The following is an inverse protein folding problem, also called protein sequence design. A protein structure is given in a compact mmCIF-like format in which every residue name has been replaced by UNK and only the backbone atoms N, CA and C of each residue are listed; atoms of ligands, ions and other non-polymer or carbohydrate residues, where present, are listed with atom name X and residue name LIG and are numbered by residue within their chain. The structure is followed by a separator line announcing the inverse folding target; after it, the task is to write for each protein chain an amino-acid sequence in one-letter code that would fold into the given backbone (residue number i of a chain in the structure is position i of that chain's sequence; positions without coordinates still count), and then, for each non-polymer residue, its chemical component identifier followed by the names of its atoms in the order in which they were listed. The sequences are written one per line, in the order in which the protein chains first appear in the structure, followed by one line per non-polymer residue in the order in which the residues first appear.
data_IF_742369996918
#
_entry.id   IF_742369996918
#
_cell.length_a   1.000
_cell.length_b   1.000
_cell.length_c   1.000
_cell.angle_alpha   90.00
_cell.angle_beta   90.00
_cell.angle_gamma   90.00
#
_symmetry.space_group_name_H-M   'P 1'
#
loop_
_entity.id
_entity.type
_entity.pdbx_description
1 polymer ?
#
# COMPACT_ATOMS: atom_id res chain seq x y z
N UNK A 1 20.30 -27.61 -57.32
CA UNK A 1 18.93 -28.22 -56.49
C UNK A 1 19.07 -28.18 -55.37
N UNK A 2 18.79 -26.84 -54.19
CA UNK A 2 18.44 -27.02 -53.08
C UNK A 2 17.48 -26.32 -52.81
N UNK A 3 16.19 -26.60 -52.05
CA UNK A 3 15.21 -25.93 -51.29
C UNK A 3 15.36 -25.15 -50.17
N UNK A 4 15.42 -23.86 -49.97
CA UNK A 4 15.34 -23.52 -48.25
C UNK A 4 14.10 -23.45 -48.11
N UNK A 5 13.94 -23.57 -46.61
CA UNK A 5 12.75 -23.90 -45.77
C UNK A 5 12.06 -22.98 -45.04
N UNK A 6 10.49 -23.37 -44.99
CA UNK A 6 9.65 -22.43 -44.62
C UNK A 6 9.15 -22.17 -43.56
N UNK A 7 10.13 -21.79 -42.51
CA UNK A 7 10.26 -21.01 -41.38
C UNK A 7 10.64 -19.91 -40.85
N UNK A 8 10.31 -18.21 -41.79
CA UNK A 8 10.43 -17.29 -41.69
C UNK A 8 9.22 -16.33 -42.63
N UNK A 9 7.92 -16.49 -42.54
CA UNK A 9 7.21 -16.36 -42.92
C UNK A 9 5.81 -16.31 -42.36
N UNK A 10 5.67 -15.95 -41.30
CA UNK A 10 5.00 -15.28 -39.90
C UNK A 10 5.10 -14.76 -38.80
N UNK A 11 5.66 -13.09 -39.04
CA UNK A 11 5.61 -12.31 -37.77
C UNK A 11 6.65 -11.09 -38.49
N UNK A 12 5.56 -10.44 -39.62
CA UNK A 12 5.58 -9.32 -40.49
C UNK A 12 4.23 -9.08 -40.78
N UNK A 13 2.97 -8.37 -40.34
CA UNK A 13 2.03 -8.31 -40.37
C UNK A 13 1.14 -7.63 -39.51
N UNK A 14 1.55 -7.26 -38.18
CA UNK A 14 0.53 -6.69 -37.18
C UNK A 14 0.82 -4.88 -37.26
N UNK A 15 1.94 -4.76 -37.57
CA UNK A 15 2.60 -3.04 -37.12
C UNK A 15 2.41 -2.34 -38.44
N UNK A 16 1.91 -2.62 -39.78
CA UNK A 16 1.43 -2.07 -40.53
C UNK A 16 -0.16 -1.65 -40.97
N UNK A 17 -0.82 -1.06 -39.47
CA UNK A 17 -2.18 -0.76 -40.32
C UNK A 17 -2.62 0.22 -38.99
N UNK A 18 -1.61 1.43 -38.80
CA UNK A 18 -2.06 2.53 -38.06
C UNK A 18 -1.48 3.98 -38.80
N UNK A 19 -1.19 3.92 -40.00
CA UNK A 19 -0.49 4.97 -40.97
C UNK A 19 -1.63 5.15 -42.13
N UNK A 20 -2.98 5.58 -41.75
CA UNK A 20 -3.20 5.87 -43.08
C UNK A 20 -4.53 5.99 -43.11
N UNK A 21 -5.28 7.38 -42.06
CA UNK A 21 -6.63 7.51 -42.17
C UNK A 21 -6.22 9.09 -42.71
N UNK A 22 -7.41 9.83 -43.58
CA UNK A 22 -7.54 10.84 -43.84
C UNK A 22 -7.27 12.25 -42.52
N UNK A 23 -6.58 13.25 -42.47
CA UNK A 23 -7.28 14.09 -41.47
C UNK A 23 -9.07 15.05 -42.02
N UNK A 24 -9.93 14.60 -41.01
CA UNK A 24 -10.82 15.37 -41.16
C UNK A 24 -11.43 16.17 -39.62
N UNK A 25 -11.91 17.19 -39.83
CA UNK A 25 -12.82 17.63 -38.68
C UNK A 25 -11.95 18.04 -36.86
N UNK A 26 -11.17 18.84 -37.01
CA UNK A 26 -10.86 18.85 -36.11
C UNK A 26 -11.59 20.14 -35.39
N UNK A 27 -12.23 20.20 -34.45
CA UNK A 27 -12.82 21.01 -33.90
C UNK A 27 -12.97 21.43 -32.46
N UNK A 28 -12.37 22.72 -31.85
CA UNK A 28 -11.52 23.08 -30.72
C UNK A 28 -12.47 22.65 -29.72
N UNK A 29 -11.95 21.68 -28.74
CA UNK A 29 -12.86 21.14 -27.46
C UNK A 29 -11.60 20.20 -26.34
N UNK A 30 -10.26 20.89 -27.34
CA UNK A 30 -9.54 20.20 -26.59
C UNK A 30 -8.43 20.84 -25.83
N UNK A 31 -8.72 21.53 -24.51
CA UNK A 31 -8.01 22.33 -23.50
C UNK A 31 -8.31 21.60 -22.04
N UNK A 32 -7.25 21.24 -21.69
CA UNK A 32 -7.06 20.95 -20.20
C UNK A 32 -7.46 19.76 -19.24
N UNK A 33 -7.61 18.37 -20.01
CA UNK A 33 -7.27 17.07 -18.92
C UNK A 33 -6.71 16.18 -19.62
N UNK A 34 -5.86 16.12 -20.61
CA UNK A 34 -5.62 14.94 -21.44
C UNK A 34 -4.05 14.41 -21.49
N UNK A 35 -3.04 15.78 -20.68
CA UNK A 35 -1.39 15.19 -20.61
C UNK A 35 -0.95 15.06 -20.35
N UNK A 36 -1.27 15.02 -18.70
CA UNK A 36 -0.56 14.18 -17.31
C UNK A 36 -0.65 13.31 -17.02
N UNK A 37 -2.15 12.73 -17.36
CA UNK A 37 -2.49 11.53 -17.16
C UNK A 37 -1.88 10.30 -18.24
N UNK A 38 -1.95 11.04 -19.45
CA UNK A 38 -1.36 9.97 -20.43
C UNK A 38 0.46 9.88 -20.23
N UNK A 39 0.90 11.27 -20.04
CA UNK A 39 2.30 11.03 -19.45
C UNK A 39 2.35 10.02 -18.22
N UNK A 40 1.61 10.08 -16.86
CA UNK A 40 2.05 9.01 -15.92
C UNK A 40 1.62 7.55 -16.41
N UNK A 41 0.99 7.61 -17.20
CA UNK A 41 0.63 6.05 -17.59
C UNK A 41 1.93 5.55 -18.73
N UNK A 42 1.96 6.38 -19.36
CA UNK A 42 3.14 6.21 -19.78
C UNK A 42 4.27 5.88 -19.88
N UNK A 43 4.23 6.39 -19.06
CA UNK A 43 5.80 7.03 -17.90
C UNK A 43 5.88 5.46 -17.20
N UNK A 44 4.48 5.05 -16.64
CA UNK A 44 4.43 3.57 -15.53
C UNK A 44 4.92 2.45 -16.40
N UNK A 45 4.00 2.48 -17.80
CA UNK A 45 4.62 1.29 -18.98
C UNK A 45 5.85 1.50 -19.28
N UNK A 46 6.95 2.28 -19.85
CA UNK A 46 8.22 2.56 -20.27
C UNK A 46 9.22 2.28 -19.19
N UNK A 47 8.67 2.31 -17.98
CA UNK A 47 9.67 1.73 -16.61
C UNK A 47 9.45 0.53 -16.81
N UNK A 48 8.57 -0.09 -16.89
CA UNK A 48 8.33 -1.62 -16.56
C UNK A 48 8.98 -2.40 -18.17
N UNK A 49 9.46 -1.43 -18.71
CA UNK A 49 10.79 -1.47 -19.72
C UNK A 49 12.21 -1.86 -19.66
N UNK A 50 12.53 -1.83 -18.62
CA UNK A 50 13.77 -2.12 -18.22
C UNK A 50 14.22 -3.69 -18.28
N UNK A 51 15.15 -3.95 -18.29
CA UNK A 51 16.17 -4.84 -18.94
C UNK A 51 15.05 -6.21 -17.90
N UNK A 52 15.18 -7.01 -18.76
CA UNK A 52 14.46 -8.33 -17.92
C UNK A 52 15.24 -8.88 -16.57
N UNK A 53 15.67 -8.38 -16.07
CA UNK A 53 15.95 -8.68 -14.91
C UNK A 53 15.81 -7.97 -13.36
N UNK A 54 15.06 -6.61 -13.59
CA UNK A 54 14.91 -5.76 -12.71
C UNK A 54 13.05 -5.89 -12.90
N UNK A 55 12.15 -7.10 -12.75
CA UNK A 55 10.64 -7.17 -12.71
C UNK A 55 10.79 -6.64 -11.14
N UNK A 56 9.83 -5.16 -11.49
CA UNK A 56 9.43 -4.23 -10.35
C UNK A 56 8.72 -4.94 -9.30
N UNK A 57 10.15 -5.47 -8.14
CA UNK A 57 9.12 -5.26 -7.02
C UNK A 57 9.10 -3.59 -6.43
N UNK A 58 9.21 -2.73 -7.32
CA UNK A 58 9.02 -1.68 -7.06
C UNK A 58 7.89 -1.21 -7.32
N UNK A 59 7.03 -0.04 -5.95
CA UNK A 59 5.74 0.42 -6.20
C UNK A 59 5.68 1.70 -6.32
N UNK A 60 5.38 2.65 -7.52
CA UNK A 60 5.29 4.16 -7.44
C UNK A 60 4.31 4.61 -7.05
N UNK A 61 4.38 5.50 -5.78
CA UNK A 61 3.23 6.25 -5.17
C UNK A 61 3.54 7.75 -5.34
N UNK A 62 2.37 8.48 -6.24
CA UNK A 62 2.47 9.83 -6.62
C UNK A 62 2.24 10.73 -5.53
N UNK A 63 3.03 11.65 -5.77
CA UNK A 63 3.03 12.89 -4.45
C UNK A 63 1.47 13.15 -4.28
N UNK A 64 1.34 13.45 -3.06
CA UNK A 64 -0.24 14.07 -2.66
C UNK A 64 -1.09 13.16 -2.92
N UNK A 65 -0.68 11.87 -2.66
CA UNK A 65 -1.81 10.82 -3.13
C UNK A 65 -2.04 9.47 -2.47
N UNK A 66 -3.15 8.98 -2.91
CA UNK A 66 -3.59 7.66 -2.09
C UNK A 66 -2.93 6.25 -3.27
N UNK A 67 -2.95 5.04 -3.31
CA UNK A 67 -3.36 4.17 -4.17
C UNK A 67 -3.33 2.94 -2.91
N UNK A 68 -4.02 2.59 -3.38
CA UNK A 68 -4.95 0.82 -2.84
C UNK A 68 -4.50 -0.21 -3.92
N UNK A 69 -3.53 -1.54 -3.42
CA UNK A 69 -3.17 -2.40 -4.54
C UNK A 69 -3.19 -3.63 -3.63
N UNK A 70 -4.16 -4.47 -4.62
CA UNK A 70 -4.30 -5.84 -3.42
C UNK A 70 -3.21 -6.85 -4.32
N UNK A 71 -2.14 -7.41 -2.91
CA UNK A 71 -0.98 -8.15 -3.22
C UNK A 71 -1.60 -9.58 -2.56
N UNK A 72 -1.01 -10.74 -3.67
CA UNK A 72 -0.84 -11.96 -3.63
C UNK A 72 0.11 -12.11 -2.23
N UNK A 73 -0.14 -12.81 -1.01
CA UNK A 73 0.48 -12.73 0.15
C UNK A 73 0.72 -14.47 0.27
N UNK A 74 1.37 -14.82 1.32
CA UNK A 74 2.49 -15.43 1.98
C UNK A 74 2.49 -15.85 3.38
N UNK A 75 2.54 -16.45 3.55
CA UNK A 75 2.80 -16.83 5.35
C UNK A 75 4.64 -17.10 5.51
N UNK A 76 5.22 -16.41 6.21
CA UNK A 76 6.75 -17.08 6.40
C UNK A 76 7.02 -17.62 7.83
N UNK A 77 6.06 -17.55 8.17
CA UNK A 77 6.30 -18.49 10.23
C UNK A 77 5.28 -19.84 10.02
N UNK A 78 5.82 -21.07 9.66
CA UNK A 78 4.99 -22.35 9.25
C UNK A 78 4.60 -22.56 11.25
N UNK A 79 5.17 -22.08 12.27
CA UNK A 79 4.52 -22.10 13.83
C UNK A 79 3.91 -21.21 14.15
N UNK A 80 3.57 -19.98 13.28
CA UNK A 80 2.85 -18.98 14.14
C UNK A 80 1.55 -18.92 13.81
N UNK A 81 0.07 -18.43 14.42
CA UNK A 81 -0.95 -18.64 14.34
C UNK A 81 -1.53 -17.51 13.06
N UNK A 82 -2.68 -18.13 12.20
CA UNK A 82 -3.07 -17.66 10.89
C UNK A 82 -3.39 -16.48 11.44
N UNK A 83 -3.11 -15.29 10.56
CA UNK A 83 -3.19 -14.05 10.40
C UNK A 83 -5.49 -13.80 10.61
N UNK A 84 -6.04 -12.93 11.72
CA UNK A 84 -6.82 -12.73 11.58
C UNK A 84 -7.60 -12.12 10.48
N UNK A 85 -8.97 -11.98 10.10
CA UNK A 85 -9.52 -10.68 9.01
C UNK A 85 -9.12 -9.74 9.50
N UNK A 86 -8.56 -8.62 8.86
CA UNK A 86 -8.50 -7.49 9.13
C UNK A 86 -7.02 -7.33 10.14
N UNK A 87 -6.29 -8.25 10.59
CA UNK A 87 -5.27 -7.66 11.17
C UNK A 87 -4.11 -6.85 10.82
N UNK A 88 -3.99 -6.32 11.74
CA UNK A 88 -3.26 -5.11 11.28
C UNK A 88 -1.38 -5.26 11.02
N UNK A 89 -0.90 -5.07 10.05
CA UNK A 89 0.47 -5.12 9.80
C UNK A 89 1.19 -3.96 10.07
N UNK A 90 2.37 -4.35 10.53
CA UNK A 90 3.17 -3.09 10.52
C UNK A 90 4.51 -3.31 9.34
N UNK A 91 5.26 -2.88 8.15
CA UNK A 91 5.96 -3.07 7.64
C UNK A 91 7.82 -3.24 8.22
N UNK A 92 8.56 -4.03 8.00
CA UNK A 92 9.72 -4.46 8.87
C UNK A 92 10.75 -4.53 7.50
N UNK A 93 11.71 -4.13 7.83
CA UNK A 93 12.76 -4.91 6.72
C UNK A 93 13.57 -5.99 7.53
N UNK A 94 13.35 -5.87 8.88
CA UNK A 94 14.15 -7.29 9.58
C UNK A 94 14.06 -8.61 8.40
N UNK A 95 15.79 -9.09 8.56
CA UNK A 95 15.78 -10.34 7.98
C UNK A 95 14.85 -11.76 8.78
N UNK A 96 14.07 -12.34 7.70
CA UNK A 96 13.41 -13.30 7.84
C UNK A 96 13.78 -14.74 8.35
N UNK A 97 15.00 -14.65 8.07
CA UNK A 97 15.77 -15.58 8.14
C UNK A 97 15.26 -16.97 6.97
N UNK A 98 14.85 -16.79 6.21
CA UNK A 98 14.16 -17.83 5.30
C UNK A 98 15.22 -17.61 3.89
N UNK A 99 15.61 -19.08 3.84
CA UNK A 99 17.10 -18.57 2.34
C UNK A 99 15.90 -18.69 1.23
N UNK A 100 16.56 -17.81 0.53
CA UNK A 100 15.79 -17.57 -0.56
C UNK A 100 14.51 -16.90 -1.03
N UNK A 101 14.34 -16.01 -0.22
CA UNK A 101 12.85 -15.78 0.41
C UNK A 101 12.64 -14.35 -1.20
N UNK A 102 13.39 -13.56 -1.40
CA UNK A 102 13.06 -12.31 -2.12
C UNK A 102 12.80 -12.90 -3.34
N UNK A 103 14.08 -14.23 -4.09
CA UNK A 103 14.17 -14.97 -5.03
C UNK A 103 12.85 -15.73 -5.39
N UNK A 104 12.63 -16.21 -4.49
CA UNK A 104 11.19 -17.21 -4.75
C UNK A 104 9.38 -16.22 -5.09
N UNK A 105 9.84 -14.85 -4.46
CA UNK A 105 8.78 -14.32 -4.19
C UNK A 105 8.93 -13.98 -5.64
N UNK A 106 9.98 -13.13 -6.44
CA UNK A 106 10.37 -12.89 -7.31
C UNK A 106 10.14 -13.68 -8.64
N UNK A 107 10.36 -14.87 -8.11
CA UNK A 107 10.11 -16.32 -9.33
C UNK A 107 8.92 -16.41 -9.43
N UNK A 108 7.64 -16.66 -8.40
CA UNK A 108 6.52 -16.96 -8.19
C UNK A 108 6.12 -15.58 -8.78
N UNK A 109 6.10 -14.45 -9.05
CA UNK A 109 6.03 -13.28 -9.97
C UNK A 109 5.52 -13.60 -11.28
N UNK A 110 6.71 -14.09 -11.71
CA UNK A 110 6.47 -14.38 -13.23
C UNK A 110 6.17 -15.24 -13.99
N UNK A 111 6.22 -16.11 -13.06
CA UNK A 111 5.68 -17.69 -13.33
C UNK A 111 4.10 -17.66 -12.81
N UNK A 112 3.29 -17.43 -13.10
CA UNK A 112 2.12 -17.21 -12.98
C UNK A 112 1.25 -18.97 -13.34
N UNK A 113 1.69 -19.62 -13.93
CA UNK A 113 1.40 -21.45 -13.54
C UNK A 113 1.63 -21.86 -12.51
N UNK A 114 2.55 -21.53 -11.73
CA UNK A 114 2.80 -21.96 -10.01
C UNK A 114 1.87 -21.39 -9.33
N UNK A 115 0.90 -22.39 -8.99
CA UNK A 115 0.01 -22.42 -8.12
C UNK A 115 0.50 -22.21 -6.82
N UNK A 116 -0.48 -21.03 -6.13
CA UNK A 116 0.51 -19.96 -5.14
C UNK A 116 0.10 -20.96 -3.59
N UNK A 117 -0.27 -22.37 -3.46
CA UNK A 117 -0.44 -23.43 -2.37
C UNK A 117 1.32 -24.21 -2.60
N UNK A 118 2.09 -24.18 -4.11
CA UNK A 118 2.96 -24.84 -4.29
C UNK A 118 4.37 -23.87 -3.58
N UNK A 119 4.09 -22.59 -3.93
CA UNK A 119 5.00 -21.72 -3.31
C UNK A 119 5.16 -21.47 -2.13
N UNK A 120 3.75 -21.52 -1.38
CA UNK A 120 3.23 -21.16 0.50
C UNK A 120 4.19 -22.64 1.01
N UNK A 121 4.12 -23.63 0.00
CA UNK A 121 5.04 -24.78 0.93
C UNK A 121 6.49 -25.21 0.83
N UNK A 122 6.63 -24.33 -0.71
CA UNK A 122 8.44 -23.92 -0.99
C UNK A 122 9.15 -23.33 0.29
N UNK A 123 8.28 -21.94 0.68
CA UNK A 123 8.67 -21.02 1.76
C UNK A 123 8.66 -21.58 3.23
N UNK A 124 7.22 -22.58 3.25
CA UNK A 124 7.72 -23.04 4.80
C UNK A 124 8.40 -23.97 4.83
N UNK A 125 8.78 -24.52 3.62
CA UNK A 125 9.90 -25.90 4.19
C UNK A 125 10.96 -25.08 4.29
N UNK A 126 11.62 -24.09 3.56
CA UNK A 126 12.73 -23.46 3.25
C UNK A 126 12.98 -23.14 5.17
N UNK A 127 11.38 -22.34 5.62
CA UNK A 127 11.84 -21.55 6.98
C UNK A 127 11.92 -22.68 8.07
N UNK A 128 12.05 -24.07 7.65
CA UNK A 128 11.86 -25.45 8.79
C UNK A 128 13.65 -25.70 8.15
N UNK A 129 14.29 -25.16 7.44
CA UNK A 129 15.43 -25.66 6.51
C UNK A 129 15.36 -26.91 6.22
N UNK A 130 14.34 -27.74 5.63
CA UNK A 130 14.01 -29.19 4.78
C UNK A 130 15.18 -29.22 4.23
N UNK A 131 15.71 -30.49 4.38
CA UNK A 131 17.26 -31.05 3.37
C UNK A 131 16.73 -30.89 2.40
N UNK A 132 17.18 -30.64 1.05
CA UNK A 132 17.15 -30.37 -0.39
C UNK A 132 16.90 -31.54 -0.98
N UNK A 133 17.45 -32.57 -0.55
CA UNK A 133 17.43 -33.67 -1.35
C UNK A 133 15.72 -34.34 -0.94
N UNK A 134 15.25 -33.86 0.28
CA UNK A 134 13.87 -33.91 0.34
C UNK A 134 12.73 -33.15 -0.08
N UNK A 135 13.36 -32.13 -1.00
CA UNK A 135 12.36 -31.15 -1.81
C UNK A 135 11.62 -32.32 -2.74
N UNK A 136 10.21 -32.18 -3.07
CA UNK A 136 9.47 -32.48 -4.61
C UNK A 136 10.26 -32.38 -5.49
N UNK A 137 9.97 -33.04 -6.41
CA UNK A 137 10.96 -32.72 -8.06
C UNK A 137 10.83 -30.86 -8.50
N UNK A 138 9.29 -30.70 -8.55
CA UNK A 138 9.05 -29.41 -8.97
C UNK A 138 9.45 -28.18 -8.01
N UNK A 139 9.79 -28.50 -7.09
CA UNK A 139 10.24 -27.41 -6.06
C UNK A 139 11.61 -27.66 -5.89
N UNK A 140 12.27 -28.53 -6.25
CA UNK A 140 13.48 -28.41 -6.79
C UNK A 140 13.96 -27.89 -7.71
N UNK A 141 12.70 -27.86 -8.91
CA UNK A 141 13.32 -27.03 -10.27
C UNK A 141 13.19 -25.80 -9.72
N UNK A 142 12.07 -25.30 -9.37
CA UNK A 142 12.31 -23.69 -8.65
C UNK A 142 13.19 -23.11 -8.54
N UNK A 143 13.84 -24.18 -7.72
CA UNK A 143 15.29 -23.40 -6.75
C UNK A 143 16.62 -23.78 -7.68
N UNK A 144 16.44 -24.59 -8.11
CA UNK A 144 17.88 -24.87 -9.69
C UNK A 144 17.33 -23.48 -10.73
N UNK A 145 16.25 -23.25 -10.76
CA UNK A 145 16.18 -21.74 -11.81
C UNK A 145 16.29 -20.65 -11.43
N UNK A 146 16.15 -20.38 -9.68
CA UNK A 146 16.80 -19.04 -9.19
C UNK A 146 18.12 -19.24 -9.17
N UNK A 147 18.71 -20.26 -8.55
CA UNK A 147 20.27 -20.81 -8.01
C UNK A 147 20.49 -22.15 -8.46
N UNK A 148 21.38 -22.35 -9.43
CA UNK A 148 22.08 -23.75 -9.89
C UNK A 148 23.10 -24.47 -8.72
N UNK A 149 23.16 -23.28 -7.80
CA UNK A 149 23.79 -23.67 -7.06
C UNK A 149 23.32 -23.75 -4.99
N UNK A 150 21.87 -23.56 -5.36
CA UNK A 150 20.90 -23.84 -4.43
C UNK A 150 21.18 -25.45 -3.31
N UNK A 151 21.88 -26.82 -4.19
CA UNK A 151 21.95 -27.71 -3.14
C UNK A 151 23.00 -27.28 -2.49
N UNK A 152 24.16 -26.34 -2.36
CA UNK A 152 25.58 -26.21 -1.94
C UNK A 152 24.74 -25.34 -0.91
N UNK A 153 23.93 -24.24 -1.02
CA UNK A 153 23.50 -22.93 0.00
C UNK A 153 22.47 -23.76 0.56
N UNK A 154 21.89 -24.95 0.51
CA UNK A 154 20.03 -25.30 1.63
C UNK A 154 21.56 -26.37 2.37
N UNK A 155 20.72 -26.74 3.59
CA UNK A 155 20.93 -27.85 4.10
C UNK A 155 21.15 -28.81 3.30
N UNK A 156 21.87 -29.83 3.09
CA UNK A 156 22.00 -30.94 2.58
C UNK A 156 22.65 -31.56 3.06
N UNK A 157 22.39 -33.16 2.84
CA UNK A 157 23.07 -34.72 3.32
C UNK A 157 24.54 -34.03 2.93
N UNK A 158 24.79 -33.70 1.49
CA UNK A 158 26.18 -33.36 1.14
C UNK A 158 26.83 -32.36 1.82
N UNK A 159 26.43 -31.79 2.15
CA UNK A 159 27.19 -30.37 3.39
C UNK A 159 27.37 -31.05 4.68
N UNK A 160 26.18 -31.38 5.65
CA UNK A 160 26.76 -32.13 6.33
C UNK A 160 27.07 -33.37 6.79
N UNK A 161 27.71 -34.11 5.72
CA UNK A 161 28.33 -35.06 5.40
C UNK A 161 30.35 -34.74 5.19
N UNK A 162 30.04 -33.07 4.48
CA UNK A 162 31.30 -32.44 4.26
C UNK A 162 32.20 -31.91 5.58
N UNK A 163 30.89 -31.41 6.42
CA UNK A 163 31.28 -30.40 7.88
C UNK A 163 31.36 -31.35 8.43
N UNK A 164 30.99 -32.89 8.65
CA UNK A 164 31.28 -33.91 9.60
C UNK A 164 32.64 -34.54 9.55
N UNK A 165 33.24 -34.33 7.56
CA UNK A 165 34.22 -35.04 7.40
C UNK A 165 35.47 -33.93 8.38
N UNK A 166 34.60 -32.55 7.75
CA UNK A 166 35.77 -31.37 8.36
C UNK A 166 36.10 -31.10 10.14
N UNK A 167 34.94 -31.29 10.51
CA UNK A 167 34.87 -31.73 12.07
C UNK A 167 35.97 -32.49 12.71
N UNK A 168 35.54 -34.08 11.98
CA UNK A 168 36.51 -35.16 12.65
C UNK A 168 37.58 -34.96 12.34
N UNK A 169 38.40 -34.28 11.21
CA UNK A 169 39.58 -33.56 11.39
C UNK A 169 40.06 -32.80 12.37
N UNK A 170 38.90 -31.61 12.50
CA UNK A 170 39.13 -30.82 13.69
C UNK A 170 39.54 -31.34 14.95
N UNK A 171 38.30 -32.24 15.65
CA UNK A 171 38.05 -33.09 16.90
C UNK A 171 39.54 -34.20 16.84
N UNK A 172 40.30 -34.77 15.56
CA UNK A 172 41.91 -35.34 16.15
C UNK A 172 42.48 -34.35 16.63
N UNK A 173 42.58 -33.05 15.89
CA UNK A 173 43.18 -32.05 16.50
C UNK A 173 43.01 -31.58 18.30
N UNK A 174 41.72 -31.26 18.45
CA UNK A 174 41.41 -30.98 19.57
C UNK A 174 40.15 -31.70 20.23
N UNK A 175 41.00 -32.42 21.19
CA UNK A 175 39.78 -33.43 21.93
C UNK A 175 38.65 -33.21 22.88
N UNK A 176 38.94 -31.93 23.22
CA UNK A 176 37.89 -30.90 24.22
C UNK A 176 36.54 -31.14 23.79
N UNK A 177 36.78 -30.81 22.31
CA UNK A 177 35.07 -30.65 22.03
C UNK A 177 34.27 -31.71 21.35
N UNK A 178 34.71 -33.36 21.89
CA UNK A 178 33.52 -33.89 21.78
C UNK A 178 32.50 -34.00 22.61
N UNK A 179 33.20 -33.51 23.78
CA UNK A 179 31.51 -33.38 24.55
C UNK A 179 29.97 -32.38 24.11
N UNK A 180 30.28 -31.25 23.52
CA UNK A 180 29.39 -30.29 22.79
C UNK A 180 28.39 -31.22 21.91
N UNK A 181 29.06 -31.99 20.89
CA UNK A 181 28.51 -32.85 20.00
C UNK A 181 27.20 -33.92 19.92
N UNK A 182 26.99 -34.27 21.18
CA UNK A 182 25.56 -35.12 21.88
C UNK A 182 24.41 -34.38 21.50
N UNK A 183 24.26 -33.29 21.96
CA UNK A 183 22.72 -32.89 22.11
C UNK A 183 22.68 -32.09 20.63
N UNK A 184 23.25 -32.04 19.66
CA UNK A 184 23.12 -31.49 17.92
C UNK A 184 22.22 -32.68 17.58
N UNK A 185 21.13 -33.76 17.99
CA UNK A 185 21.12 -35.01 17.41
C UNK A 185 19.42 -33.88 16.75
N UNK A 186 19.85 -33.61 15.58
CA UNK A 186 19.76 -34.14 14.25
C UNK A 186 17.62 -34.62 14.39
N UNK A 187 16.84 -33.99 14.82
CA UNK A 187 15.56 -33.76 13.69
C UNK A 187 15.68 -33.84 12.46
N UNK A 188 15.34 -34.80 11.86
CA UNK A 188 15.56 -34.86 10.21
C UNK A 188 14.21 -34.04 9.84
N UNK A 189 14.75 -32.87 9.19
CA UNK A 189 14.42 -32.03 8.77
C UNK A 189 13.30 -32.81 7.29
N UNK A 190 12.29 -33.37 7.44
CA UNK A 190 11.75 -34.18 6.84
C UNK A 190 10.90 -33.26 6.13
N UNK A 191 10.80 -33.14 4.85
CA UNK A 191 9.26 -32.42 3.89
C UNK A 191 8.21 -32.50 4.25
N UNK A 192 7.13 -31.56 4.65
CA UNK A 192 6.05 -31.34 5.20
C UNK A 192 4.99 -30.54 3.80
N UNK A 193 3.78 -31.73 3.95
CA UNK A 193 3.05 -31.43 2.48
C UNK A 193 2.44 -29.68 3.19
N UNK A 194 1.88 -29.26 2.68
CA UNK A 194 1.02 -27.49 2.34
C UNK A 194 -0.34 -28.14 3.19
N UNK A 195 -0.71 -29.13 3.15
CA UNK A 195 -2.22 -29.36 4.13
C UNK A 195 -1.75 -30.08 5.15
N UNK A 196 -0.52 -30.40 5.78
CA UNK A 196 -0.17 -31.47 6.82
C UNK A 196 0.16 -29.56 7.88
N UNK A 197 1.26 -28.90 6.91
CA UNK A 197 1.27 -27.19 7.60
C UNK A 197 0.12 -26.25 7.92
N UNK A 198 -1.21 -26.24 6.79
CA UNK A 198 -1.62 -25.46 6.58
C UNK A 198 -2.85 -25.92 8.15
N UNK A 199 -2.88 -27.26 8.24
CA UNK A 199 -3.43 -28.08 9.31
C UNK A 199 -3.30 -27.23 10.78
N UNK A 200 -1.82 -27.38 10.64
CA UNK A 200 -0.56 -27.05 11.93
C UNK A 200 -1.22 -25.75 12.36
N UNK A 201 -0.95 -24.56 11.72
CA UNK A 201 -1.65 -23.68 11.69
C UNK A 201 -2.53 -22.92 12.06
N UNK A 202 -3.38 -23.76 11.47
CA UNK A 202 -5.47 -23.35 11.67
C UNK A 202 -6.00 -23.98 13.27
N UNK A 203 -4.79 -24.87 13.38
CA UNK A 203 -4.85 -25.28 15.43
C UNK A 203 -4.25 -24.37 16.17
N UNK A 204 -3.64 -23.17 15.64
CA UNK A 204 -2.57 -22.36 16.26
C UNK A 204 -3.59 -21.06 16.52
N UNK A 205 -4.20 -20.94 17.69
CA UNK A 205 -5.13 -19.50 17.73
C UNK A 205 -3.75 -18.50 18.51
N UNK A 206 -3.87 -17.19 18.25
CA UNK A 206 -2.89 -16.38 19.12
C UNK A 206 -3.40 -15.95 19.84
N UNK A 207 -2.91 -16.04 20.66
CA UNK A 207 -3.30 -15.51 23.00
C UNK A 207 -3.53 -13.93 22.98
N UNK A 208 -3.09 -13.33 21.62
CA UNK A 208 -3.03 -11.92 21.81
C UNK A 208 -4.69 -11.40 21.93
N UNK A 209 -5.00 -10.16 22.33
CA UNK A 209 -5.94 -9.39 21.12
C UNK A 209 -5.69 -8.81 19.69
N UNK A 210 -6.77 -8.83 19.03
CA UNK A 210 -6.33 -8.39 17.97
C UNK A 210 -6.68 -6.80 18.10
N UNK A 211 -5.87 -6.17 17.59
CA UNK A 211 -5.80 -4.75 17.40
C UNK A 211 -6.39 -3.71 16.88
N UNK A 212 -7.18 -3.14 17.31
CA UNK A 212 -8.76 -2.90 16.82
C UNK A 212 -8.34 -1.26 16.28
N UNK A 213 -6.82 -0.27 16.46
CA UNK A 213 -6.94 0.79 16.18
C UNK A 213 -6.71 0.95 14.60
N UNK A 214 -7.56 2.41 14.46
CA UNK A 214 -7.17 2.65 13.21
C UNK A 214 -6.16 3.37 12.56
N UNK A 215 -4.69 3.05 13.01
CA UNK A 215 -3.67 3.84 12.99
C UNK A 215 -3.02 3.57 11.85
N UNK A 216 -2.51 4.44 10.81
CA UNK A 216 -1.69 4.15 10.22
C UNK A 216 -0.07 3.84 10.04
N UNK A 217 0.73 3.47 9.79
CA UNK A 217 2.01 3.20 9.75
C UNK A 217 2.75 3.34 8.72
N UNK A 218 3.76 4.10 9.19
CA UNK A 218 4.91 4.55 8.04
C UNK A 218 5.47 3.38 7.76
N UNK A 219 5.97 3.35 6.37
CA UNK A 219 7.13 2.17 6.17
C UNK A 219 8.13 2.80 6.19
N UNK A 220 8.75 2.00 7.03
CA UNK A 220 10.60 2.50 7.63
C UNK A 220 11.11 3.27 6.45
N UNK A 221 12.08 4.41 6.58
CA UNK A 221 13.05 5.50 5.89
C UNK A 221 12.33 6.08 4.61
N UNK A 222 10.66 5.38 4.18
CA UNK A 222 10.16 6.31 3.11
C UNK A 222 9.12 7.45 2.90
N UNK A 223 9.09 7.61 4.41
CA UNK A 223 7.91 8.61 4.66
C UNK A 223 6.77 8.15 4.09
N UNK A 224 6.26 6.82 3.36
CA UNK A 224 5.26 6.49 3.05
C UNK A 224 4.58 5.84 3.94
N UNK A 225 3.28 6.50 4.01
CA UNK A 225 1.86 5.72 5.33
C UNK A 225 1.41 4.46 4.59
N UNK A 226 1.48 3.61 5.03
CA UNK A 226 0.59 2.28 4.75
C UNK A 226 -0.63 1.81 5.64
N UNK A 227 -1.49 1.67 4.95
CA UNK A 227 -2.77 1.22 5.53
C UNK A 227 -2.98 -0.92 5.08
N UNK A 228 -3.16 -1.69 6.09
CA UNK A 228 -3.02 -3.25 5.47
C UNK A 228 -4.53 -3.75 5.70
N UNK A 229 -5.35 -3.89 4.84
CA UNK A 229 -6.29 -5.21 5.29
C UNK A 229 -6.08 -6.66 4.86
N UNK A 230 -6.34 -7.76 5.74
CA UNK A 230 -5.68 -8.73 5.70
C UNK A 230 -6.97 -9.64 5.35
N UNK A 231 -6.78 -10.80 4.10
CA UNK A 231 -7.68 -11.25 3.68
C UNK A 231 -7.14 -12.87 3.85
N UNK A 232 -6.80 -12.92 5.40
CA UNK A 232 -5.67 -13.87 5.79
C UNK A 232 -4.63 -14.08 5.09
N UNK A 233 -3.77 -15.33 5.07
CA UNK A 233 -2.89 -15.19 4.79
C UNK A 233 -2.48 -15.04 2.92
N UNK A 234 -3.29 -15.11 2.44
CA UNK A 234 -3.39 -15.43 0.41
C UNK A 234 -3.55 -14.13 -0.11
N UNK A 235 -4.20 -12.99 0.62
CA UNK A 235 -4.23 -11.76 0.33
C UNK A 235 -4.05 -10.67 0.76
N UNK A 236 -3.47 -9.10 0.78
CA UNK A 236 -3.50 -8.44 1.42
C UNK A 236 -3.55 -7.13 0.71
N UNK A 237 -4.89 -6.40 1.03
CA UNK A 237 -5.29 -5.13 0.28
C UNK A 237 -4.58 -4.37 0.88
N UNK A 238 -3.61 -3.70 0.25
CA UNK A 238 -2.51 -2.16 1.17
C UNK A 238 -2.93 -1.16 0.07
N UNK A 239 -3.59 0.14 0.85
CA UNK A 239 -3.74 1.74 0.80
C UNK A 239 -2.30 2.24 1.30
N UNK A 240 -1.57 2.71 0.48
CA UNK A 240 0.08 3.42 0.31
C UNK A 240 -0.98 5.48 0.56
N UNK A 241 0.01 5.84 1.66
CA UNK A 241 -0.35 7.07 1.41
C UNK A 241 0.93 8.16 1.13
N UNK A 242 0.75 8.73 0.29
CA UNK A 242 2.37 9.90 0.05
C UNK A 242 1.78 11.11 0.53
N UNK A 243 2.27 11.69 1.66
CA UNK A 243 1.70 13.04 2.31
C UNK A 243 2.90 14.19 1.69
N UNK A 244 4.04 13.63 0.81
CA UNK A 244 4.93 14.29 0.31
C UNK A 244 4.79 14.78 -1.04
N UNK A 245 5.02 16.39 -1.51
CA UNK A 245 5.25 16.86 -2.57
C UNK A 245 6.12 16.21 -3.82
N UNK A 246 7.04 15.06 -3.45
CA UNK A 246 7.53 14.30 -4.64
C UNK A 246 6.80 13.08 -4.77
N UNK A 247 7.11 12.46 -5.56
CA UNK A 247 6.61 11.35 -6.02
C UNK A 247 7.70 10.24 -5.19
N UNK A 248 7.02 9.23 -4.44
CA UNK A 248 7.90 7.86 -4.24
C UNK A 248 8.01 6.96 -4.50
N UNK A 249 9.39 5.76 -4.77
CA UNK A 249 9.24 4.51 -5.13
C UNK A 249 9.43 3.56 -3.64
N UNK A 250 8.97 2.83 -3.62
CA UNK A 250 9.51 1.38 -2.51
C UNK A 250 9.35 0.44 -2.84
N UNK A 251 10.42 -0.44 -2.89
CA UNK A 251 11.29 -1.64 -3.22
C UNK A 251 10.48 -2.55 -1.82
N UNK A 252 9.35 -3.30 -2.59
CA UNK A 252 8.47 -4.00 -1.49
C UNK A 252 9.43 -5.24 -1.16
N UNK A 253 10.49 -5.76 -2.61
CA UNK A 253 10.96 -6.66 -2.00
C UNK A 253 12.21 -6.53 -1.06
N UNK A 254 12.50 -5.30 -0.32
CA UNK A 254 12.92 -4.88 0.87
C UNK A 254 12.59 -5.49 2.70
N UNK A 255 11.31 -5.50 2.30
CA UNK A 255 10.15 -5.77 3.23
C UNK A 255 9.31 -6.99 3.52
N UNK A 256 8.74 -6.88 4.84
CA UNK A 256 7.51 -7.91 5.04
C UNK A 256 6.76 -7.24 5.47
N UNK A 257 5.52 -7.76 6.04
CA UNK A 257 4.55 -7.94 7.02
C UNK A 257 4.43 -8.04 8.53
N UNK A 258 4.89 -7.51 9.10
CA UNK A 258 4.80 -8.15 11.05
C UNK A 258 3.53 -7.72 11.78
N UNK A 259 3.15 -8.89 12.24
CA UNK A 259 2.06 -8.13 12.97
C UNK A 259 1.94 -8.09 14.20
N UNK A 260 1.55 -7.13 14.97
CA UNK A 260 1.89 -6.66 16.25
C UNK A 260 1.50 -7.72 16.96
N UNK A 261 0.84 -8.28 16.93
CA UNK A 261 1.12 -10.07 17.84
C UNK A 261 1.94 -10.82 17.15
N UNK A 262 2.90 -11.15 18.55
CA UNK A 262 3.87 -11.46 17.90
C UNK A 262 4.09 -13.04 17.71
N UNK A 263 2.71 -13.31 18.21
CA UNK A 263 2.72 -15.19 17.77
C UNK A 263 1.99 -15.65 16.41
N UNK A 264 1.52 -14.35 15.59
CA UNK A 264 0.85 -14.23 14.38
C UNK A 264 2.04 -14.25 13.16
N UNK A 265 1.56 -15.51 12.42
CA UNK A 265 2.43 -15.33 11.34
C UNK A 265 2.58 -13.75 10.33
N UNK A 266 4.19 -13.53 10.23
CA UNK A 266 4.56 -12.79 9.32
C UNK A 266 4.34 -12.89 7.80
N UNK A 267 4.03 -12.05 7.32
CA UNK A 267 3.39 -12.00 5.58
C UNK A 267 4.66 -11.55 5.07
N UNK A 268 4.90 -11.97 4.22
CA UNK A 268 5.58 -11.64 2.62
C UNK A 268 4.66 -11.51 1.47
N UNK A 269 4.95 -10.44 0.74
CA UNK A 269 4.37 -9.97 -0.12
C UNK A 269 4.63 -10.06 -1.65
N UNK A 270 3.60 -10.89 -2.47
CA UNK A 270 4.35 -10.88 -3.45
C UNK A 270 4.00 -9.37 -5.13
N UNK A 271 5.40 -8.73 -4.72
CA UNK A 271 5.42 -7.10 -5.63
C UNK A 271 5.05 -7.18 -7.10
N UNK A 272 4.21 -8.15 -7.79
CA UNK A 272 3.73 -7.76 -9.07
C UNK A 272 1.79 -7.79 -8.90
N UNK A 273 2.01 -6.19 -9.53
CA UNK A 273 0.45 -5.68 -9.43
C UNK A 273 -0.42 -7.07 -9.89
N UNK A 274 -1.36 -6.81 -8.92
CA UNK A 274 -2.47 -7.56 -9.51
C UNK A 274 -3.16 -7.06 -10.44
N UNK A 275 -4.27 -7.37 -11.06
CA UNK A 275 -4.83 -7.16 -12.41
C UNK A 275 -5.84 -5.84 -12.31
N UNK A 276 -5.85 -5.95 -10.79
CA UNK A 276 -6.76 -4.70 -10.42
C UNK A 276 -6.17 -3.36 -10.59
N UNK A 277 -7.22 -2.90 -11.42
CA UNK A 277 -6.47 -1.15 -11.74
C UNK A 277 -6.34 -0.59 -10.23
N UNK A 278 -5.01 -0.27 -9.95
CA UNK A 278 -4.94 0.80 -8.58
C UNK A 278 -5.64 1.83 -8.73
N UNK A 279 -6.83 2.01 -7.59
CA UNK A 279 -7.56 2.98 -7.82
C UNK A 279 -6.52 4.30 -7.29
N UNK A 280 -5.95 5.09 -8.24
CA UNK A 280 -5.24 5.92 -8.09
C UNK A 280 -6.01 7.61 -7.97
N UNK A 281 -6.35 7.64 -6.19
CA UNK A 281 -6.83 8.76 -5.86
C UNK A 281 -6.20 9.76 -6.11
N UNK A 282 -5.82 10.65 -7.00
CA UNK A 282 -5.73 12.20 -7.02
C UNK A 282 -6.34 12.88 -6.34
N UNK A 283 -5.68 13.04 -4.56
CA UNK A 283 -6.11 14.32 -3.83
C UNK A 283 -6.43 15.44 -4.92
N UNK A 284 -6.97 16.08 -4.70
CA UNK A 284 -7.18 17.20 -5.68
C UNK A 284 -5.89 18.50 -4.44
N UNK A 285 -4.93 18.86 -5.19
CA UNK A 285 -4.31 20.08 -4.27
C UNK A 285 -5.36 20.53 -4.06
N UNK A 286 -5.24 21.35 -2.48
CA UNK A 286 -6.14 22.08 -1.87
C UNK A 286 -5.94 23.56 -2.64
N UNK A 287 -5.28 24.27 -3.08
CA UNK A 287 -5.59 25.13 -4.14
C UNK A 287 -6.11 24.65 -5.17
N UNK A 288 -6.20 23.49 -5.80
CA UNK A 288 -7.18 23.32 -7.05
C UNK A 288 -8.78 23.44 -6.84
N UNK A 289 -8.77 22.86 -5.33
CA UNK A 289 -10.26 22.68 -5.11
C UNK A 289 -10.54 24.04 -4.67
N UNK A 290 -9.86 25.52 -3.88
CA UNK A 290 -10.26 26.48 -3.71
C UNK A 290 -10.12 27.63 -4.76
N UNK A 291 -9.53 27.28 -5.70
CA UNK A 291 -9.18 28.14 -7.26
C UNK A 291 -10.43 27.72 -7.81
N UNK A 292 -11.34 26.60 -7.72
CA UNK A 292 -12.42 26.15 -8.76
C UNK A 292 -13.40 27.20 -8.43
N UNK A 293 -13.77 27.99 -9.48
CA UNK A 293 -14.72 28.96 -9.43
C UNK A 293 -15.74 28.80 -8.71
N UNK A 294 -16.72 27.75 -9.08
CA UNK A 294 -17.83 27.33 -8.24
C UNK A 294 -17.35 27.29 -7.32
N UNK A 295 -16.65 26.78 -6.64
CA UNK A 295 -16.49 26.50 -5.01
C UNK A 295 -15.90 27.03 -4.55
N UNK A 296 -15.22 28.32 -5.55
CA UNK A 296 -14.75 29.24 -4.71
C UNK A 296 -15.90 30.54 -4.28
N UNK A 297 -17.05 30.70 -5.08
CA UNK A 297 -18.30 31.40 -5.06
C UNK A 297 -19.45 30.77 -4.23
N UNK A 298 -19.13 29.64 -4.07
CA UNK A 298 -20.22 29.27 -2.56
C UNK A 298 -19.82 28.68 -1.67
N UNK A 299 -18.41 29.00 -1.37
CA UNK A 299 -17.99 29.27 -0.28
C UNK A 299 -17.08 30.89 0.03
N UNK A 300 -17.32 31.68 -0.24
CA UNK A 300 -17.70 33.07 -0.12
C UNK A 300 -19.29 33.56 -0.41
N UNK A 301 -20.70 32.76 -0.65
CA UNK A 301 -21.62 32.83 -0.24
C UNK A 301 -21.74 32.53 0.88
N UNK A 302 -20.91 31.51 1.20
CA UNK A 302 -21.44 31.15 2.90
C UNK A 302 -21.40 32.09 3.91
N UNK A 303 -20.12 32.76 3.29
CA UNK A 303 -19.35 33.48 4.33
C UNK A 303 -20.59 34.91 4.30
N UNK A 304 -20.76 35.43 3.29
CA UNK A 304 -22.22 36.17 3.03
C UNK A 304 -22.72 35.78 4.16
N UNK A 305 -23.79 34.52 3.74
CA UNK A 305 -24.66 33.90 4.89
C UNK A 305 -24.39 33.77 6.44
N UNK A 306 -23.31 33.89 6.56
CA UNK A 306 -22.81 33.59 7.96
C UNK A 306 -23.33 34.96 8.91
N UNK A 307 -24.00 36.09 8.12
CA UNK A 307 -23.72 36.94 8.91
C UNK A 307 -22.61 38.53 9.01
N UNK A 308 -23.04 39.60 9.11
CA UNK A 308 -21.54 40.23 9.34
C UNK A 308 -21.69 40.47 10.97
N UNK A 309 -20.74 40.37 12.25
CA UNK A 309 -20.45 40.61 13.12
C UNK A 309 -21.02 41.34 13.87
N UNK A 310 -20.86 43.09 13.11
CA UNK A 310 -21.69 44.79 13.53
C UNK A 310 -22.91 44.32 14.18
N UNK A 311 -23.38 43.48 13.86
CA UNK A 311 -24.85 43.58 14.82
C UNK A 311 -25.21 42.80 16.34
N UNK A 312 -25.01 41.54 15.99
CA UNK A 312 -24.82 41.05 17.09
C UNK A 312 -24.01 39.54 17.02
N UNK A 313 -23.81 39.17 18.55
CA UNK A 313 -23.15 38.26 18.57
C UNK A 313 -24.29 36.86 18.40
N UNK A 314 -25.35 36.94 18.83
CA UNK A 314 -26.58 36.32 18.80
C UNK A 314 -27.44 36.03 17.09
N UNK A 315 -26.68 36.33 16.36
CA UNK A 315 -27.14 36.23 14.95
C UNK A 315 -26.41 36.11 13.73
N UNK A 316 -24.92 35.31 14.61
CA UNK A 316 -24.09 34.96 13.22
C UNK A 316 -24.15 33.21 13.43
N UNK A 317 -24.17 32.79 12.26
CA UNK A 317 -24.26 31.66 11.91
C UNK A 317 -23.67 30.84 11.07
N UNK A 318 -22.36 29.36 11.69
CA UNK A 318 -21.61 28.98 10.70
C UNK A 318 -22.14 28.71 9.59
N UNK A 319 -21.67 28.50 8.55
CA UNK A 319 -21.87 28.04 7.28
C UNK A 319 -21.14 26.61 6.51
N UNK A 320 -21.36 25.94 5.76
CA UNK A 320 -20.46 25.42 5.10
C UNK A 320 -21.10 24.30 4.44
N UNK A 321 -20.17 23.04 4.11
CA UNK A 321 -20.42 21.73 3.50
C UNK A 321 -19.10 20.80 2.58
N UNK A 322 -20.10 20.04 2.05
CA UNK A 322 -19.45 18.68 1.29
C UNK A 322 -18.87 19.50 -0.41
N UNK A 323 -17.67 19.53 -0.59
CA UNK A 323 -17.24 19.54 -1.73
C UNK A 323 -17.01 18.43 -2.21
N UNK A 324 -17.42 18.09 -3.67
CA UNK A 324 -18.05 16.93 -4.10
C UNK A 324 -17.19 16.70 -5.93
N UNK A 325 -16.59 16.09 -6.36
CA UNK A 325 -16.11 15.72 -7.68
C UNK A 325 -17.00 14.57 -8.40
N UNK A 326 -17.48 14.73 -9.30
CA UNK A 326 -18.38 14.17 -9.99
C UNK A 326 -17.64 13.53 -11.37
N UNK A 327 -17.43 13.25 -12.01
CA UNK A 327 -17.14 13.27 -13.59
C UNK A 327 -16.23 14.14 -14.04
N UNK A 328 -15.02 14.30 -13.15
CA UNK A 328 -14.22 15.68 -13.29
C UNK A 328 -14.66 16.57 -12.76
N UNK A 329 -15.57 17.16 -12.40
CA UNK A 329 -16.34 18.73 -12.29
C UNK A 329 -16.23 18.83 -10.52
N UNK A 330 -15.92 19.94 -9.83
CA UNK A 330 -16.09 20.45 -8.47
C UNK A 330 -17.94 20.65 -9.04
N UNK A 331 -18.27 20.55 -6.92
CA UNK A 331 -19.94 20.95 -6.45
C UNK A 331 -19.78 21.01 -5.38
N UNK A 332 -20.41 22.05 -4.48
CA UNK A 332 -20.43 22.28 -3.31
C UNK A 332 -22.08 21.53 -3.16
N UNK A 333 -21.97 20.71 -1.77
CA UNK A 333 -23.38 20.58 -1.34
C UNK A 333 -23.62 20.96 -0.02
N UNK A 334 -24.08 22.26 0.58
CA UNK A 334 -24.37 22.86 1.26
C UNK A 334 -25.05 22.03 2.51
N UNK A 335 -24.58 21.77 3.92
CA UNK A 335 -24.76 21.56 5.08
C UNK A 335 -25.61 21.85 5.37
N UNK A 336 -27.03 21.89 6.21
CA UNK A 336 -27.66 22.21 6.84
C UNK A 336 -27.23 23.53 7.56
N UNK A 337 -27.74 24.88 8.02
CA UNK A 337 -27.21 26.06 8.52
C UNK A 337 -27.00 25.08 9.49
N UNK A 338 -25.38 26.17 10.27
CA UNK A 338 -25.35 25.58 11.82
C UNK A 338 -25.84 26.48 13.09
N UNK A 339 -25.98 26.11 14.02
CA UNK A 339 -26.44 27.03 15.60
C UNK A 339 -25.03 27.88 15.97
N UNK A 340 -25.16 28.94 16.16
CA UNK A 340 -24.18 29.95 16.76
C UNK A 340 -21.94 29.60 15.93
N UNK A 341 -21.66 28.65 16.49
CA UNK A 341 -20.45 28.68 16.09
C UNK A 341 -20.56 27.22 15.97
N UNK A 342 -21.20 26.50 15.68
CA UNK A 342 -20.98 25.42 15.20
C UNK A 342 -21.48 24.83 13.87
N UNK A 343 -21.45 24.04 12.68
CA UNK A 343 -21.94 23.38 11.74
C UNK A 343 -22.63 21.92 11.67
N UNK A 344 -23.53 21.06 11.43
CA UNK A 344 -23.43 19.97 11.19
C UNK A 344 -23.53 19.25 9.88
N UNK A 345 -22.12 18.80 9.54
CA UNK A 345 -21.97 18.62 7.85
C UNK A 345 -22.71 17.63 7.93
N UNK A 346 -23.23 16.80 8.47
CA UNK A 346 -23.88 15.31 8.22
C UNK A 346 -22.62 13.76 7.52
N UNK A 347 -23.63 13.08 7.42
CA UNK A 347 -22.72 11.82 6.77
C UNK A 347 -21.60 12.29 5.31
N UNK A 348 -20.78 12.16 5.30
CA UNK A 348 -19.64 11.97 4.30
C UNK A 348 -20.64 11.74 3.36
N UNK A 349 -20.91 12.64 2.10
CA UNK A 349 -21.34 12.01 0.94
C UNK A 349 -20.57 11.50 -0.13
N UNK A 350 -20.86 10.29 -1.24
CA UNK A 350 -19.76 9.73 -2.51
C UNK A 350 -19.75 10.65 -3.24
N UNK A 351 -17.88 10.67 -3.23
CA UNK A 351 -17.11 11.42 -4.61
C UNK A 351 -17.01 12.43 -3.31
N UNK A 352 -17.05 12.80 -2.14
CA UNK A 352 -16.76 13.96 -1.34
C UNK A 352 -15.27 14.20 -1.09
N UNK A 353 -14.40 15.42 -2.03
CA UNK A 353 -13.09 15.45 -1.93
C UNK A 353 -12.50 15.98 -0.94
N UNK A 354 -13.35 17.31 0.10
CA UNK A 354 -13.28 18.10 1.10
C UNK A 354 -14.33 18.59 1.39
N UNK A 355 -14.22 19.48 2.37
CA UNK A 355 -15.37 19.95 3.29
C UNK A 355 -15.38 21.27 3.19
N UNK A 356 -15.83 22.19 4.09
CA UNK A 356 -15.53 23.86 4.55
C UNK A 356 -16.58 23.92 5.95
N UNK A 357 -16.27 25.00 6.44
CA UNK A 357 -17.33 25.74 6.86
C UNK A 357 -16.73 27.49 7.18
N UNK A 358 -17.48 28.52 7.86
CA UNK A 358 -16.90 29.37 7.68
C UNK A 358 -16.97 29.68 9.39
N UNK A 359 -15.74 30.25 9.49
CA UNK A 359 -15.67 31.52 10.77
C UNK A 359 -15.74 32.86 10.36
N UNK A 360 -17.00 33.43 10.45
CA UNK A 360 -16.97 34.91 10.66
C UNK A 360 -16.72 35.37 11.34
N UNK A 361 -16.69 35.05 12.54
CA UNK A 361 -16.10 35.77 13.85
C UNK A 361 -14.08 35.94 13.96
N UNK A 362 -13.98 37.34 13.92
CA UNK A 362 -12.85 37.69 13.51
C UNK A 362 -11.80 37.95 15.52
N UNK A 363 -12.28 36.53 15.52
CA UNK A 363 -11.24 36.39 17.19
C UNK A 363 -9.65 36.73 16.78
N UNK A 364 -9.11 37.25 17.41
CA UNK A 364 -7.64 36.97 17.96
C UNK A 364 -7.21 36.10 18.24
N UNK A 365 -8.08 35.34 18.99
CA UNK A 365 -7.57 34.07 19.67
C UNK A 365 -7.33 33.37 18.66
N UNK A 366 -6.37 32.49 18.84
CA UNK A 366 -5.75 31.01 18.40
C UNK A 366 -6.33 30.36 18.56
N UNK A 367 -6.72 29.62 17.36
CA UNK A 367 -7.91 28.58 16.37
C UNK A 367 -7.52 27.20 17.30
N UNK A 368 -8.16 27.04 18.80
CA UNK A 368 -8.19 26.13 19.60
C UNK A 368 -9.66 25.40 19.93
N UNK A 369 -10.92 26.18 19.16
CA UNK A 369 -11.98 25.58 19.66
C UNK A 369 -13.18 26.10 18.68
N UNK A 370 -13.10 24.35 17.98
CA UNK A 370 -13.83 23.85 17.22
C UNK A 370 -14.75 24.12 16.05
N UNK A 371 -14.91 22.79 14.94
CA UNK A 371 -16.04 22.74 14.19
C UNK A 371 -16.67 21.27 15.33
N UNK A 372 -18.35 21.41 15.51
CA UNK A 372 -19.13 20.60 15.10
C UNK A 372 -18.89 19.46 14.70
N UNK A 373 -19.75 18.24 15.22
CA UNK A 373 -18.82 17.15 15.53
C UNK A 373 -19.34 15.77 15.11
N UNK A 374 -19.05 14.51 14.67
CA UNK A 374 -19.91 13.59 14.60
C UNK A 374 -20.36 13.42 15.63
N UNK A 375 -21.83 12.90 15.48
CA UNK A 375 -23.32 12.87 16.40
C UNK A 375 -23.21 12.57 17.88
N UNK A 376 -21.76 12.45 17.94
CA UNK A 376 -21.53 11.61 19.32
C UNK A 376 -20.05 12.33 20.72
N UNK A 377 -19.94 13.17 19.56
CA UNK A 377 -18.84 14.22 20.69
C UNK A 377 -18.35 15.32 20.77
N UNK A 378 -19.61 16.25 21.24
CA UNK A 378 -19.13 17.99 21.00
C UNK A 378 -18.23 18.32 21.49
N UNK A 379 -17.06 18.85 21.13
CA UNK A 379 -15.62 19.13 21.07
C UNK A 379 -14.87 19.21 20.84
N UNK A 380 -14.48 18.64 19.25
CA UNK A 380 -13.43 18.21 18.39
C UNK A 380 -13.23 19.58 17.45
N UNK A 381 -11.66 19.30 17.21
CA UNK A 381 -11.17 20.82 16.39
C UNK A 381 -11.62 20.42 15.31
N UNK A 382 -10.91 21.24 14.21
CA UNK A 382 -11.41 21.35 12.84
C UNK A 382 -9.86 20.51 12.20
N UNK A 383 -8.73 19.99 12.73
CA UNK A 383 -8.22 18.59 12.70
C UNK A 383 -8.96 17.38 12.89
N UNK A 384 -9.85 17.80 13.65
CA UNK A 384 -10.89 15.81 14.20
C UNK A 384 -11.54 16.15 13.05
N UNK A 385 -12.15 16.82 12.63
CA UNK A 385 -13.02 16.99 11.18
C UNK A 385 -12.47 16.01 9.99
N UNK A 386 -11.52 16.80 9.64
CA UNK A 386 -10.80 16.40 8.49
C UNK A 386 -9.96 14.76 8.60
N UNK A 387 -9.19 14.18 9.53
CA UNK A 387 -8.78 13.40 10.59
C UNK A 387 -10.61 12.09 9.91
N UNK A 388 -11.17 12.75 10.54
CA UNK A 388 -12.50 11.70 11.09
C UNK A 388 -13.11 11.38 9.57
N UNK A 389 -12.94 12.16 8.72
CA UNK A 389 -13.69 12.21 6.85
C UNK A 389 -12.61 11.83 6.13
N UNK A 390 -11.39 11.80 6.62
CA UNK A 390 -10.60 11.13 5.80
C UNK A 390 -9.95 12.08 3.99
N UNK A 391 -11.07 13.41 4.43
CA UNK A 391 -10.72 14.49 3.37
C UNK A 391 -10.32 16.17 3.96
N UNK A 392 -9.92 16.75 3.21
CA UNK A 392 -9.39 18.18 3.96
C UNK A 392 -10.61 18.93 4.28
N UNK A 393 -10.67 19.80 5.00
CA UNK A 393 -11.33 20.75 5.93
C UNK A 393 -10.79 21.81 5.45
N UNK A 394 -11.42 23.27 4.68
CA UNK A 394 -11.80 24.13 4.40
C UNK A 394 -12.04 25.55 5.55
N UNK A 395 -11.44 26.08 6.24
CA UNK A 395 -12.08 26.89 6.95
C UNK A 395 -12.01 28.46 6.34
N UNK A 396 -13.07 28.71 6.26
CA UNK A 396 -12.61 30.29 5.58
C UNK A 396 -13.23 31.22 6.69
N UNK A 397 -12.48 32.66 6.94
CA UNK A 397 -12.61 33.49 7.38
C UNK A 397 -12.38 34.82 6.89
N UNK A 398 -12.75 36.17 7.51
CA UNK A 398 -12.73 37.00 6.75
C UNK A 398 -11.58 37.70 6.02
N UNK A 399 -10.70 37.12 6.03
CA UNK A 399 -8.98 37.49 5.58
C UNK A 399 -8.54 36.11 4.48
N UNK A 400 -9.30 35.08 5.01
CA UNK A 400 -8.28 33.95 4.57
C UNK A 400 -9.26 32.88 3.94
N UNK A 401 -9.03 31.70 3.71
CA UNK A 401 -9.39 30.74 3.39
C UNK A 401 -7.86 29.10 3.42
N UNK A 402 -7.78 28.59 4.63
CA UNK A 402 -6.96 27.79 5.36
C UNK A 402 -7.62 26.37 5.14
N UNK A 403 -6.41 25.29 4.76
CA UNK A 403 -6.86 24.23 4.73
C UNK A 403 -6.20 23.51 5.74
N UNK A 404 -6.74 21.98 6.51
CA UNK A 404 -6.64 21.10 7.00
C UNK A 404 -6.30 20.07 6.32
N UNK A 405 -5.04 19.10 6.76
CA UNK A 405 -5.16 18.04 6.02
C UNK A 405 -5.25 16.55 6.83
N UNK A 406 -6.13 15.78 6.27
CA UNK A 406 -6.31 14.36 7.00
C UNK A 406 -5.57 13.59 7.96
N UNK A 407 -3.86 14.03 6.84
CA UNK A 407 -3.00 13.20 7.82
C UNK A 407 -1.88 13.93 8.40
N UNK A 408 -2.42 15.15 8.57
CA UNK A 408 -1.27 16.20 9.76
C UNK A 408 -2.03 16.78 10.72
N UNK A 409 -0.79 16.32 11.59
CA UNK A 409 -1.66 16.92 13.43
C UNK A 409 -1.86 17.82 13.50
N UNK A 410 -0.66 18.91 13.12
CA UNK A 410 -0.43 20.63 12.99
C UNK A 410 -0.12 21.10 11.68
N UNK A 411 -0.13 21.27 10.83
CA UNK A 411 -0.02 21.78 9.80
C UNK A 411 -1.43 22.06 9.03
N UNK A 412 -1.00 24.02 9.23
CA UNK A 412 -1.64 25.09 8.44
C UNK A 412 -0.76 25.87 7.20
N UNK A 413 -1.12 25.23 6.50
CA UNK A 413 -0.66 26.23 4.95
C UNK A 413 -2.18 27.40 4.76
N UNK A 414 -1.53 28.76 5.63
CA UNK A 414 -2.29 29.77 5.48
C UNK A 414 -1.58 30.43 4.42
N UNK A 415 -3.21 31.08 3.72
CA UNK A 415 -2.63 32.39 2.73
C UNK A 415 -3.05 31.77 0.97
N UNK A 416 -4.66 31.94 1.35
CA UNK A 416 -5.34 32.26 0.12
C UNK A 416 -5.90 33.95 0.02
N UNK A 417 -5.89 34.68 -0.60
CA UNK A 417 -6.69 35.82 -0.98
C UNK A 417 -7.31 35.60 -2.60
#
# INVERSE_FOLDING_TARGET
MKRPSLSNIIFLNAFALFLTLPAYGRTKAEGWLGKETLLNATTSAKRFSGKQGDMGTAIFVPPRSRRTVTFTSYCLNPHGAGPHTDEKFIWSRQDTNIPYLKEVLVYAGSHSEIRQTEIQSLIWNLARGVWFENYPAKQKAILFAIDPAAPAKLPSKAREEAKHKAKQALFKAVPALKKAEQMAKQVQRQFMHYQDIAREISQTESKHPLDTSDKIYEIEETGIYAETKSHGFKKQTITFYNPGSEPKSIDLGKYHLQSKRSDVQRIGILPLLSETPAEEIHIPQGDDIVKNPKVRAEMERAFQESGDLVRSRTNVREQGGWIIKRGGNLTVQRAPEGDCCSIRLGPKPPGAVGNFHTHPYGYDEPFIHSPSTPVTNPGGSDVTAAQHYGVPTFIIDRTSIMRVEPSAPFYHDAVYR
#
